data_IF_305913509185
#
_entry.id   IF_305913509185
#
_cell.length_a   1.000
_cell.length_b   1.000
_cell.length_c   1.000
_cell.angle_alpha   90.00
_cell.angle_beta   90.00
_cell.angle_gamma   90.00
#
_symmetry.space_group_name_H-M   'P 1'
#
loop_
_entity.id
_entity.type
_entity.pdbx_description
1 polymer ?
#
# COMPACT_ATOMS: atom_id res chain seq x y z
N UNK A 1 22.02 -9.65 15.27
CA UNK A 1 21.86 -8.61 14.73
C UNK A 1 20.88 -8.59 13.42
N UNK A 2 19.83 -7.89 13.61
CA UNK A 2 18.36 -7.48 12.90
C UNK A 2 19.04 -6.69 11.13
N UNK A 3 18.73 -7.49 10.25
CA UNK A 3 19.33 -6.70 8.88
C UNK A 3 18.30 -5.85 8.71
N UNK A 4 17.70 -4.27 8.29
CA UNK A 4 16.77 -4.28 8.05
C UNK A 4 17.01 -3.77 6.55
N UNK A 5 18.16 -4.02 5.40
CA UNK A 5 18.19 -3.71 4.35
C UNK A 5 17.08 -4.88 3.80
N UNK A 6 17.23 -5.99 4.28
CA UNK A 6 16.24 -7.26 3.48
C UNK A 6 15.09 -7.35 3.85
N UNK A 7 14.40 -6.50 5.08
CA UNK A 7 13.15 -6.34 5.07
C UNK A 7 12.50 -4.86 3.66
N UNK A 8 13.53 -3.92 3.62
CA UNK A 8 13.27 -3.05 2.83
C UNK A 8 12.87 -3.39 1.19
N UNK A 9 13.50 -4.88 0.82
CA UNK A 9 13.24 -5.08 -0.53
C UNK A 9 12.00 -6.29 -0.82
N UNK A 10 11.71 -6.93 -0.19
CA UNK A 10 10.08 -7.18 -0.28
C UNK A 10 9.06 -7.11 -1.11
N UNK A 11 8.51 -7.59 -1.48
CA UNK A 11 7.57 -6.82 -2.93
C UNK A 11 6.18 -8.17 -2.90
N UNK A 12 5.10 -7.32 -2.70
CA UNK A 12 3.69 -7.85 -3.33
C UNK A 12 3.35 -7.68 -5.12
N UNK A 13 3.27 -9.56 -5.44
CA UNK A 13 2.69 -9.24 -6.40
C UNK A 13 1.28 -8.67 -6.87
N UNK A 14 0.70 -8.48 -7.78
CA UNK A 14 -0.41 -7.47 -8.07
C UNK A 14 -0.79 -7.34 -9.60
N UNK A 15 -1.86 -8.38 -9.96
CA UNK A 15 -2.23 -8.48 -11.59
C UNK A 15 -2.86 -7.02 -11.43
N UNK A 16 -2.23 -6.39 -12.36
CA UNK A 16 -3.29 -5.39 -13.16
C UNK A 16 -3.52 -5.85 -15.04
N UNK A 17 -4.32 -5.35 -15.50
CA UNK A 17 -4.53 -5.62 -16.81
C UNK A 17 -3.76 -6.77 -17.62
N UNK A 18 -3.62 -7.96 -16.98
CA UNK A 18 -2.60 -9.23 -17.20
C UNK A 18 -1.49 -9.35 -16.82
N UNK A 19 -0.75 -7.71 -16.35
CA UNK A 19 0.74 -7.93 -16.11
C UNK A 19 0.73 -8.36 -14.51
N UNK A 20 1.86 -9.01 -14.13
CA UNK A 20 1.94 -8.47 -12.81
C UNK A 20 3.05 -7.60 -12.76
N UNK A 21 2.82 -6.97 -11.40
CA UNK A 21 3.79 -5.68 -11.12
C UNK A 21 4.01 -6.16 -9.27
N UNK A 22 5.27 -6.29 -9.68
CA UNK A 22 6.26 -6.59 -8.24
C UNK A 22 6.29 -5.27 -7.68
N UNK A 23 5.39 -4.78 -6.60
CA UNK A 23 5.35 -3.27 -5.69
C UNK A 23 6.00 -3.78 -4.24
N UNK A 24 7.05 -3.07 -4.10
CA UNK A 24 7.64 -2.86 -2.92
C UNK A 24 6.50 -2.47 -1.58
N UNK A 25 7.29 -2.92 -0.51
CA UNK A 25 6.82 -2.83 1.18
C UNK A 25 6.09 -1.46 1.08
N UNK A 26 4.93 -0.88 1.43
CA UNK A 26 4.73 0.43 2.14
C UNK A 26 6.00 1.14 2.83
N UNK A 27 6.13 2.47 2.07
CA UNK A 27 7.38 3.08 2.95
C UNK A 27 6.85 3.57 4.36
N UNK A 28 7.46 4.14 5.13
CA UNK A 28 6.71 5.28 6.26
C UNK A 28 6.46 6.47 5.79
N UNK A 29 6.65 6.79 4.67
CA UNK A 29 5.94 8.27 4.39
C UNK A 29 4.99 8.17 4.01
N UNK A 30 4.54 6.76 3.01
CA UNK A 30 3.17 6.33 2.73
C UNK A 30 2.50 5.75 3.77
N UNK A 31 2.70 5.28 4.50
CA UNK A 31 2.11 4.88 6.10
C UNK A 31 1.50 6.36 6.70
N UNK A 32 2.14 6.82 6.66
CA UNK A 32 2.13 8.61 7.52
C UNK A 32 0.80 9.18 6.75
N UNK A 33 0.74 9.45 5.47
CA UNK A 33 -0.03 9.84 4.30
C UNK A 33 -1.75 9.22 4.37
N UNK A 34 -1.97 7.43 4.48
CA UNK A 34 -2.96 6.66 4.54
C UNK A 34 -3.47 7.16 5.84
N UNK A 35 -2.58 7.16 7.22
CA UNK A 35 -3.28 8.14 8.45
C UNK A 35 -3.65 9.32 8.56
N UNK A 36 -2.73 9.98 7.70
CA UNK A 36 -3.69 11.45 7.07
C UNK A 36 -4.44 11.37 6.56
N UNK A 37 -4.85 10.50 5.78
CA UNK A 37 -5.97 10.62 4.72
C UNK A 37 -7.11 9.45 5.31
N UNK A 38 -6.94 8.63 6.42
CA UNK A 38 -8.34 8.31 7.19
C UNK A 38 -8.86 8.79 8.46
N UNK A 39 -7.85 10.41 9.06
CA UNK A 39 -8.00 11.50 9.65
C UNK A 39 -8.97 12.05 9.08
N UNK A 40 -8.63 12.70 7.76
CA UNK A 40 -9.43 13.36 6.86
C UNK A 40 -10.94 12.71 6.45
N UNK A 41 -11.07 11.41 6.07
CA UNK A 41 -11.89 10.60 6.01
C UNK A 41 -13.15 11.38 6.99
N UNK A 42 -12.29 11.46 8.79
CA UNK A 42 -13.31 11.72 9.65
C UNK A 42 -13.31 12.95 9.67
N UNK A 43 -12.86 13.48 9.09
CA UNK A 43 -13.54 15.56 9.56
C UNK A 43 -14.76 15.58 8.87
N UNK A 44 -15.53 16.60 9.42
CA UNK A 44 -16.59 16.86 9.14
C UNK A 44 -16.68 17.89 7.76
N UNK A 45 -15.62 18.00 7.52
CA UNK A 45 -15.22 19.04 6.41
C UNK A 45 -14.86 18.41 5.10
N UNK A 46 -14.57 16.98 5.11
CA UNK A 46 -14.22 15.84 4.12
C UNK A 46 -15.35 16.07 2.94
N UNK A 47 -14.98 16.61 1.77
CA UNK A 47 -15.98 16.17 0.75
C UNK A 47 -15.27 15.20 -0.33
N UNK A 48 -16.18 14.72 -1.01
CA UNK A 48 -16.27 13.26 -1.90
C UNK A 48 -15.10 13.59 -3.05
N UNK A 49 -15.30 14.02 -3.78
CA UNK A 49 -14.21 14.85 -4.96
C UNK A 49 -12.37 14.72 -4.17
N UNK A 50 -12.35 15.77 -3.22
CA UNK A 50 -11.05 15.43 -2.30
C UNK A 50 -10.80 14.16 -1.77
N UNK A 51 -12.15 13.38 -1.01
CA UNK A 51 -11.83 12.01 -0.67
C UNK A 51 -10.96 11.15 -1.81
N UNK A 52 -11.83 11.14 -3.13
CA UNK A 52 -11.34 10.58 -4.09
C UNK A 52 -10.07 11.18 -4.98
N UNK A 53 -9.76 11.94 -5.08
CA UNK A 53 -8.58 12.64 -5.33
C UNK A 53 -7.51 12.06 -4.27
N UNK A 54 -7.38 12.21 -3.42
CA UNK A 54 -6.33 11.43 -2.05
C UNK A 54 -6.23 9.92 -2.16
N UNK A 55 -7.23 9.16 -2.22
CA UNK A 55 -6.97 7.77 -2.47
C UNK A 55 -6.41 7.79 -3.90
N UNK A 56 -6.61 7.86 -5.27
CA UNK A 56 -6.25 8.53 -5.97
C UNK A 56 -4.47 8.17 -6.25
N UNK A 57 -4.12 9.28 -6.19
CA UNK A 57 -2.89 10.32 -5.26
C UNK A 57 -1.88 8.69 -5.02
N UNK A 58 -2.69 8.47 -3.71
CA UNK A 58 -2.22 7.34 -2.42
C UNK A 58 -2.00 6.08 -3.47
N UNK A 59 -2.73 5.46 -4.14
CA UNK A 59 -2.90 4.08 -4.91
C UNK A 59 -1.54 4.41 -5.98
N UNK A 60 -1.53 5.48 -6.56
CA UNK A 60 -0.72 5.86 -7.97
C UNK A 60 0.68 5.82 -6.89
N UNK A 61 0.92 6.06 -6.10
CA UNK A 61 2.51 6.34 -5.50
C UNK A 61 2.62 5.44 -4.91
N UNK A 62 1.97 4.09 -4.44
CA UNK A 62 2.04 3.05 -3.79
C UNK A 62 2.33 1.91 -5.12
N UNK A 63 1.13 2.00 -6.26
CA UNK A 63 1.67 1.51 -7.35
C UNK A 63 2.87 1.74 -8.55
N UNK A 64 3.66 2.57 -7.79
CA UNK A 64 4.43 3.30 -8.48
C UNK A 64 5.96 3.08 -7.78
N UNK A 65 5.98 2.83 -6.90
CA UNK A 65 7.07 2.08 -5.85
C UNK A 65 7.09 0.73 -6.50
N UNK A 66 7.41 0.03 -7.42
CA UNK A 66 7.70 -1.21 -8.02
C UNK A 66 8.91 -1.32 -8.60
N UNK A 67 9.22 -2.71 -8.41
CA UNK A 67 10.66 -2.98 -9.23
C UNK A 67 10.58 -3.16 -10.67
N UNK A 68 9.14 -3.14 -11.39
CA UNK A 68 9.15 -3.33 -12.84
C UNK A 68 9.44 -2.26 -13.66
N UNK A 69 9.81 -0.91 -12.36
CA UNK A 69 9.79 1.00 -13.41
C UNK A 69 8.35 0.91 -13.88
N UNK A 70 7.25 0.46 -14.17
CA UNK A 70 5.92 0.74 -14.70
C UNK A 70 5.34 2.07 -13.44
N UNK A 71 4.63 3.29 -14.74
CA UNK A 71 4.41 4.38 -14.24
C UNK A 71 2.65 4.26 -14.40
N UNK A 72 1.90 4.49 -13.51
CA UNK A 72 0.86 5.14 -13.52
C UNK A 72 0.45 5.70 -12.96
N UNK A 73 -0.53 6.60 -13.43
CA UNK A 73 -1.26 7.65 -13.37
C UNK A 73 -2.68 7.91 -13.32
N UNK A 74 -3.62 8.77 -13.27
CA UNK A 74 -4.79 8.83 -13.07
C UNK A 74 -5.68 8.02 -14.05
N UNK A 75 -5.11 8.45 -15.40
CA UNK A 75 -5.99 7.53 -16.29
C UNK A 75 -5.56 6.33 -16.31
N UNK A 76 -4.90 5.53 -15.60
CA UNK A 76 -4.77 4.38 -15.33
C UNK A 76 -5.85 3.57 -14.44
N UNK A 77 -5.78 4.50 -13.68
CA UNK A 77 -6.92 4.02 -12.31
C UNK A 77 -8.28 4.61 -13.17
N UNK A 78 -8.57 5.33 -13.80
CA UNK A 78 -9.97 5.68 -14.36
C UNK A 78 -10.06 4.13 -15.41
N UNK A 79 -9.54 3.23 -15.83
CA UNK A 79 -9.78 2.11 -16.51
C UNK A 79 -10.67 0.80 -15.41
N UNK A 80 -9.92 0.90 -14.18
CA UNK A 80 -9.87 0.24 -13.35
C UNK A 80 -11.88 0.39 -12.72
N UNK A 81 -11.99 -0.88 -12.60
CA UNK A 81 -13.43 -0.95 -11.63
C UNK A 81 -12.92 0.03 -10.25
N UNK A 82 -14.59 0.26 -9.68
CA UNK A 82 -14.44 0.89 -8.45
C UNK A 82 -13.92 -0.28 -6.94
N UNK A 83 -14.09 -1.47 -7.46
CA UNK A 83 -13.79 -2.53 -6.38
C UNK A 83 -12.37 -2.90 -6.56
N UNK A 84 -11.77 -2.67 -7.96
CA UNK A 84 -10.09 -2.91 -7.89
C UNK A 84 -9.85 -1.80 -7.56
N UNK A 85 -10.16 -0.53 -7.84
CA UNK A 85 -9.44 0.67 -6.69
C UNK A 85 -9.71 0.55 -4.76
N UNK A 86 -11.12 -0.07 -4.43
CA UNK A 86 -11.16 -0.34 -3.26
C UNK A 86 -10.09 -1.25 -2.45
N UNK A 87 -10.17 -2.24 -3.44
CA UNK A 87 -9.09 -3.14 -3.23
C UNK A 87 -7.70 -2.86 -3.09
N UNK A 88 -7.05 -2.72 -4.10
CA UNK A 88 -5.85 -1.57 -3.61
C UNK A 88 -5.68 -0.82 -2.32
N UNK A 89 -6.67 0.03 -2.68
CA UNK A 89 -6.33 0.75 -1.30
C UNK A 89 -6.57 -0.47 0.15
N UNK A 90 -7.17 -1.11 0.26
CA UNK A 90 -7.14 -1.92 1.33
C UNK A 90 -6.17 -3.02 1.27
N UNK A 91 -5.77 -3.50 0.25
CA UNK A 91 -4.29 -4.27 -0.08
C UNK A 91 -3.70 -2.96 0.82
N UNK A 92 -2.82 -2.11 0.71
CA UNK A 92 -2.00 -1.12 1.58
C UNK A 92 -2.08 -0.74 2.80
N UNK A 93 -3.61 -0.47 2.95
CA UNK A 93 -4.13 -0.34 4.37
C UNK A 93 -3.53 -1.72 5.62
N UNK A 94 -3.51 -2.74 4.73
CA UNK A 94 -3.53 -4.06 5.28
C UNK A 94 -2.05 -4.30 5.35
N UNK A 95 -1.23 -3.84 4.47
CA UNK A 95 0.44 -4.22 4.47
C UNK A 95 0.92 -2.95 5.87
N UNK A 96 0.29 -1.64 6.10
CA UNK A 96 0.97 -0.98 7.18
C UNK A 96 0.31 -1.63 8.17
N UNK A 97 -0.74 -2.29 8.57
CA UNK A 97 -1.04 -2.79 9.57
C UNK A 97 -0.03 -4.00 10.17
N UNK A 98 -0.01 -5.00 8.92
CA UNK A 98 0.42 -6.04 9.20
C UNK A 98 1.84 -5.62 9.50
N UNK A 99 2.90 -4.47 8.85
CA UNK A 99 3.95 -4.37 9.38
C UNK A 99 4.08 -3.42 10.70
N UNK A 100 2.55 -2.61 11.11
CA UNK A 100 2.67 -2.64 12.73
C UNK A 100 2.37 -3.29 13.70
N UNK A 101 1.70 -4.37 13.01
CA UNK A 101 1.50 -5.70 13.96
C UNK A 101 2.33 -6.92 14.33
N UNK A 102 3.75 -6.55 13.34
CA UNK A 102 5.38 -7.58 13.42
C UNK A 102 6.21 -6.66 14.41
N UNK A 103 6.42 -7.18 15.24
CA UNK A 103 7.66 -7.42 16.57
C UNK A 103 8.28 -8.67 16.41
N UNK A 104 8.18 -9.25 15.48
CA UNK A 104 9.10 -11.07 15.06
C UNK A 104 8.41 -11.86 15.33
N UNK A 105 6.47 -11.97 14.95
CA UNK A 105 5.76 -12.48 16.08
C UNK A 105 5.25 -14.00 15.71
N UNK A 106 5.99 -14.71 14.84
CA UNK A 106 6.63 -16.23 14.62
C UNK A 106 7.47 -17.29 14.99
N UNK A 107 8.64 -16.27 14.81
CA UNK A 107 9.74 -16.88 14.33
C UNK A 107 10.53 -17.53 15.82
N UNK A 108 10.02 -17.07 16.74
CA UNK A 108 11.05 -17.49 18.38
C UNK A 108 9.80 -19.23 19.05
N UNK A 109 9.02 -19.37 18.61
CA UNK A 109 8.15 -20.23 18.86
C UNK A 109 8.29 -21.52 18.15
N UNK A 110 9.49 -22.14 17.39
CA UNK A 110 9.62 -23.27 16.60
C UNK A 110 11.02 -23.38 16.34
N UNK A 111 11.81 -22.97 17.33
CA UNK A 111 13.38 -23.37 17.49
C UNK A 111 13.22 -23.76 19.00
N UNK A 112 13.66 -25.34 19.26
CA UNK A 112 13.74 -25.56 20.72
C UNK A 112 12.90 -25.85 21.62
N UNK A 113 12.03 -27.11 20.83
CA UNK A 113 11.98 -27.89 21.73
C UNK A 113 12.09 -29.54 21.33
#
# INVERSE_FOLDING_TARGET
MINIDVITQNTTDIKINNEVVNVYDVTYSMAKRVREFQDYLRDPSATSDESEKRQADLIIDFLNNNKNNKKFNKKDLDKLSFMSIKTLYNLMVELINKTELDPNLESHCQAEK
#
